data_IF_293712451799
#
_entry.id   IF_293712451799
#
_cell.length_a   1.000
_cell.length_b   1.000
_cell.length_c   1.000
_cell.angle_alpha   90.00
_cell.angle_beta   90.00
_cell.angle_gamma   90.00
#
_symmetry.space_group_name_H-M   'P 1'
#
loop_
_entity.id
_entity.type
_entity.pdbx_description
1 polymer ?
#
# COMPACT_ATOMS: atom_id res chain seq x y z
N UNK A 1 -33.33 26.71 3.86
CA UNK A 1 -33.04 25.13 4.62
C UNK A 1 -31.38 25.21 4.25
N UNK A 2 -31.99 24.42 2.56
CA UNK A 2 -30.61 23.89 1.96
C UNK A 2 -29.46 24.98 1.72
N UNK A 3 -29.69 26.21 1.58
CA UNK A 3 -28.23 27.37 1.00
C UNK A 3 -27.90 27.49 2.93
N UNK A 4 -28.65 27.46 3.36
CA UNK A 4 -27.96 27.97 5.05
C UNK A 4 -26.82 26.58 5.33
N UNK A 5 -27.71 25.08 5.24
CA UNK A 5 -26.39 24.55 5.32
C UNK A 5 -25.62 23.85 4.35
N UNK A 6 -25.34 24.40 3.15
CA UNK A 6 -23.92 24.66 2.43
C UNK A 6 -23.79 25.65 3.06
N UNK A 7 -23.83 27.09 3.21
CA UNK A 7 -22.88 28.45 3.69
C UNK A 7 -21.81 27.18 4.86
N UNK A 8 -22.68 26.56 5.63
CA UNK A 8 -22.23 26.01 6.88
C UNK A 8 -20.74 25.46 6.31
N UNK A 9 -21.32 24.60 5.52
CA UNK A 9 -20.22 23.69 4.64
C UNK A 9 -19.04 24.18 4.31
N UNK A 10 -19.31 25.21 3.25
CA UNK A 10 -18.19 25.37 1.87
C UNK A 10 -17.76 26.82 2.57
N UNK A 11 -18.25 27.81 3.90
CA UNK A 11 -17.48 28.86 3.72
C UNK A 11 -17.69 29.76 2.79
N UNK A 12 -18.53 29.80 2.18
CA UNK A 12 -18.41 30.85 0.93
C UNK A 12 -17.64 32.63 1.47
N UNK A 13 -16.80 32.91 1.31
CA UNK A 13 -15.71 34.22 1.52
C UNK A 13 -16.53 35.19 1.34
N UNK A 14 -17.64 35.01 0.55
CA UNK A 14 -18.21 36.10 -0.62
C UNK A 14 -20.05 35.57 -0.34
N UNK A 15 -20.38 36.37 0.63
CA UNK A 15 -21.69 36.52 0.64
C UNK A 15 -21.97 37.62 -0.49
N UNK A 16 -22.72 37.27 -1.66
CA UNK A 16 -23.45 38.11 -2.49
C UNK A 16 -24.51 38.61 -2.08
N UNK A 17 -25.36 38.22 -1.09
CA UNK A 17 -26.50 38.48 -0.09
C UNK A 17 -26.60 39.11 1.04
N UNK A 18 -26.71 40.40 1.20
CA UNK A 18 -26.61 40.76 2.32
C UNK A 18 -27.80 40.83 3.41
N UNK A 19 -28.86 40.49 3.39
CA UNK A 19 -29.65 39.63 3.94
C UNK A 19 -28.88 38.38 4.99
N UNK A 20 -28.13 37.68 4.43
CA UNK A 20 -28.02 36.32 4.63
C UNK A 20 -26.63 36.38 6.30
N UNK A 21 -26.26 38.21 6.04
CA UNK A 21 -25.29 38.22 7.13
C UNK A 21 -25.86 38.36 8.50
N UNK A 22 -27.19 37.94 8.77
CA UNK A 22 -27.84 38.18 10.13
C UNK A 22 -27.70 36.63 10.50
N UNK A 23 -27.61 35.65 9.73
CA UNK A 23 -27.52 34.48 9.93
C UNK A 23 -26.05 33.86 10.42
N UNK A 24 -25.42 34.66 9.83
CA UNK A 24 -23.99 34.11 10.46
C UNK A 24 -23.33 34.01 11.56
N UNK A 25 -23.89 34.75 12.70
CA UNK A 25 -24.04 33.67 14.22
C UNK A 25 -24.69 32.51 14.95
N UNK A 26 -25.22 32.14 14.19
CA UNK A 26 -25.82 31.00 13.92
C UNK A 26 -25.00 29.81 13.16
N UNK A 27 -24.41 30.31 12.12
CA UNK A 27 -23.63 29.53 11.10
C UNK A 27 -22.27 29.30 12.30
N UNK A 28 -21.79 30.05 12.80
CA UNK A 28 -20.59 29.94 13.65
C UNK A 28 -20.44 29.01 14.53
N UNK A 29 -21.98 29.45 15.31
CA UNK A 29 -22.48 28.76 16.68
C UNK A 29 -22.37 27.18 15.83
N UNK A 30 -22.86 27.00 14.91
CA UNK A 30 -22.86 25.22 14.76
C UNK A 30 -22.07 25.08 13.88
N UNK A 31 -20.83 25.70 13.44
CA UNK A 31 -19.95 25.04 12.56
C UNK A 31 -19.01 23.75 13.28
N UNK A 32 -18.76 24.17 14.81
CA UNK A 32 -18.24 22.89 15.44
C UNK A 32 -18.72 21.28 15.68
N UNK A 33 -20.38 21.71 15.59
CA UNK A 33 -21.38 20.45 15.42
C UNK A 33 -21.07 19.58 14.17
N UNK A 34 -21.04 20.37 12.81
CA UNK A 34 -21.00 20.01 12.01
C UNK A 34 -19.63 19.66 11.71
N UNK A 35 -18.74 20.15 11.69
CA UNK A 35 -17.77 19.52 11.47
C UNK A 35 -17.68 18.18 11.99
N UNK A 36 -17.63 18.57 13.62
CA UNK A 36 -17.23 16.89 14.10
C UNK A 36 -18.05 15.94 13.87
N UNK A 37 -19.82 16.34 13.11
CA UNK A 37 -20.65 15.09 12.38
C UNK A 37 -19.93 15.11 11.26
N UNK A 38 -19.18 15.24 10.32
CA UNK A 38 -18.49 15.28 9.22
C UNK A 38 -17.17 14.70 9.61
N UNK A 39 -16.54 14.75 10.24
CA UNK A 39 -15.38 13.63 10.95
C UNK A 39 -15.56 12.37 11.43
N UNK A 40 -16.89 12.02 12.03
CA UNK A 40 -17.70 11.16 12.96
C UNK A 40 -17.80 10.40 11.24
N UNK A 41 -18.70 11.17 10.22
CA UNK A 41 -18.86 10.06 9.45
C UNK A 41 -17.81 9.92 8.49
N UNK A 42 -16.26 10.34 8.63
CA UNK A 42 -15.49 9.34 7.93
C UNK A 42 -14.28 8.30 8.77
N UNK A 43 -14.90 8.39 10.21
CA UNK A 43 -14.46 7.91 11.11
C UNK A 43 -15.16 6.33 11.11
N UNK A 44 -15.27 6.03 9.47
CA UNK A 44 -15.96 4.58 9.49
C UNK A 44 -15.05 3.07 9.34
N UNK A 45 -15.09 2.38 10.43
CA UNK A 45 -14.27 1.24 10.58
C UNK A 45 -13.58 0.55 9.25
N UNK A 46 -12.43 -0.16 9.35
CA UNK A 46 -12.03 -0.93 8.19
C UNK A 46 -12.79 -1.45 6.86
N UNK A 47 -12.71 -1.73 6.05
CA UNK A 47 -13.34 -2.25 4.91
C UNK A 47 -13.38 -3.79 5.95
N UNK A 48 -11.96 -4.15 6.21
CA UNK A 48 -11.85 -5.32 5.84
C UNK A 48 -12.38 -6.24 7.26
N UNK A 49 -12.79 -4.96 8.04
CA UNK A 49 -13.19 -5.82 9.58
C UNK A 49 -15.03 -5.80 9.51
N UNK A 50 -15.26 -4.49 8.24
CA UNK A 50 -16.97 -5.09 8.07
C UNK A 50 -17.36 -5.94 6.97
N UNK A 51 -16.20 -6.66 6.53
CA UNK A 51 -15.91 -7.51 5.21
C UNK A 51 -15.90 -8.59 6.25
N UNK A 52 -15.42 -8.98 7.43
CA UNK A 52 -14.78 -10.34 8.22
C UNK A 52 -16.33 -10.36 8.67
N UNK A 53 -16.87 -9.43 9.35
CA UNK A 53 -18.15 -9.36 9.98
C UNK A 53 -19.41 -9.96 9.00
N UNK A 54 -19.53 -9.11 7.72
CA UNK A 54 -20.04 -9.74 6.86
C UNK A 54 -19.96 -11.01 6.11
N UNK A 55 -18.74 -11.45 6.37
CA UNK A 55 -18.27 -12.41 5.73
C UNK A 55 -18.65 -13.83 5.63
N UNK A 56 -19.81 -14.08 6.93
CA UNK A 56 -20.77 -14.85 7.28
C UNK A 56 -21.68 -15.17 6.46
N UNK A 57 -22.14 -13.28 5.65
CA UNK A 57 -23.04 -13.03 4.90
C UNK A 57 -23.30 -13.17 3.27
N UNK A 58 -21.66 -12.82 3.34
CA UNK A 58 -20.95 -12.80 1.80
C UNK A 58 -20.93 -14.46 1.53
N UNK A 59 -20.17 -14.83 2.23
CA UNK A 59 -19.80 -16.34 1.45
C UNK A 59 -21.70 -16.96 1.39
N UNK A 60 -22.45 -16.76 2.69
CA UNK A 60 -24.30 -17.20 2.44
C UNK A 60 -25.12 -16.36 0.91
N UNK A 61 -24.12 -14.64 0.55
CA UNK A 61 -24.84 -14.34 -0.85
C UNK A 61 -23.89 -15.05 -2.28
N UNK A 62 -22.61 -15.16 -1.88
CA UNK A 62 -21.61 -15.26 -2.60
C UNK A 62 -21.82 -16.58 -3.41
N UNK A 63 -22.61 -18.09 -2.44
CA UNK A 63 -23.66 -19.20 -2.65
C UNK A 63 -24.74 -18.64 -3.32
N UNK A 64 -25.15 -17.46 -4.04
CA UNK A 64 -26.05 -17.96 -5.09
C UNK A 64 -25.57 -17.49 -6.17
N UNK A 65 -26.28 -18.19 -7.23
CA UNK A 65 -25.86 -18.37 -8.95
C UNK A 65 -25.67 -17.05 -9.14
N UNK A 66 -24.21 -17.49 -9.31
CA UNK A 66 -23.43 -15.36 -10.16
C UNK A 66 -24.17 -15.26 -11.39
N UNK A 67 -25.70 -14.84 -11.11
CA UNK A 67 -26.29 -14.65 -12.83
C UNK A 67 -26.50 -13.57 -12.99
N UNK A 68 -25.71 -13.16 -14.25
CA UNK A 68 -25.63 -11.31 -14.71
C UNK A 68 -26.80 -11.11 -16.02
N UNK A 69 -27.61 -10.32 -15.49
CA UNK A 69 -28.58 -10.27 -16.68
C UNK A 69 -27.99 -8.54 -17.19
N UNK A 70 -27.60 -8.93 -18.73
CA UNK A 70 -26.53 -8.42 -19.37
C UNK A 70 -27.01 -8.31 -20.79
N UNK A 71 -27.05 -7.06 -21.91
CA UNK A 71 -27.44 -7.34 -22.95
C UNK A 71 -26.00 -7.82 -23.67
N UNK A 72 -26.44 -8.13 -25.39
CA UNK A 72 -25.43 -8.65 -26.13
C UNK A 72 -24.54 -7.30 -26.14
N UNK A 73 -24.97 -6.10 -26.46
CA UNK A 73 -24.16 -4.94 -26.96
C UNK A 73 -22.87 -4.17 -25.86
N UNK A 74 -24.12 -4.69 -24.69
CA UNK A 74 -22.71 -4.18 -23.38
C UNK A 74 -22.01 -5.73 -23.44
N UNK A 75 -22.21 -6.69 -23.20
CA UNK A 75 -21.28 -8.08 -23.50
C UNK A 75 -20.12 -7.39 -24.48
N UNK A 76 -20.46 -7.10 -25.19
CA UNK A 76 -19.32 -6.51 -26.62
C UNK A 76 -18.64 -5.08 -26.31
N UNK A 77 -19.47 -4.32 -25.40
CA UNK A 77 -18.72 -3.27 -25.44
C UNK A 77 -17.60 -3.40 -23.98
N UNK A 78 -18.13 -3.80 -23.38
CA UNK A 78 -17.16 -4.59 -22.37
C UNK A 78 -15.96 -5.24 -22.48
N UNK A 79 -16.46 -6.03 -23.87
CA UNK A 79 -15.27 -7.13 -24.24
C UNK A 79 -14.14 -6.21 -25.26
N UNK A 80 -14.74 -4.94 -25.57
CA UNK A 80 -13.61 -4.38 -26.71
C UNK A 80 -12.93 -3.33 -25.76
N UNK A 81 -13.38 -2.71 -24.75
CA UNK A 81 -12.89 -1.96 -23.64
C UNK A 81 -11.35 -2.66 -22.92
N UNK A 82 -12.10 -4.37 -22.72
CA UNK A 82 -10.68 -5.30 -22.02
C UNK A 82 -9.59 -5.27 -22.67
N UNK A 83 -10.07 -5.01 -24.31
CA UNK A 83 -9.10 -5.99 -25.25
C UNK A 83 -8.09 -4.60 -25.50
N UNK A 84 -9.03 -3.42 -25.67
CA UNK A 84 -8.18 -1.82 -25.68
C UNK A 84 -6.59 -1.63 -24.64
N UNK A 85 -7.94 -1.97 -23.56
CA UNK A 85 -6.80 -2.16 -22.41
C UNK A 85 -5.60 -3.01 -21.55
N UNK A 86 -6.04 -3.93 -22.30
CA UNK A 86 -5.40 -5.24 -21.95
C UNK A 86 -3.75 -5.20 -21.15
N UNK A 87 -3.19 -4.53 -21.74
CA UNK A 87 -1.77 -4.01 -21.80
C UNK A 87 -1.80 -3.58 -20.14
N UNK A 88 -2.52 -2.75 -19.71
CA UNK A 88 -2.78 -2.32 -18.62
C UNK A 88 -2.83 -2.87 -17.59
N UNK A 89 -4.33 -3.33 -17.72
CA UNK A 89 -5.15 -4.05 -16.43
C UNK A 89 -4.46 -5.88 -16.72
N UNK A 90 -3.63 -6.55 -17.73
CA UNK A 90 -2.93 -7.53 -17.60
C UNK A 90 -1.26 -7.48 -17.63
N UNK A 91 -1.14 -6.75 -17.33
CA UNK A 91 0.26 -6.44 -17.83
C UNK A 91 1.37 -8.08 -17.96
N UNK A 92 1.53 -9.17 -16.96
CA UNK A 92 1.20 -10.23 -17.27
C UNK A 92 1.34 -11.03 -17.63
N UNK A 93 1.96 -12.01 -18.63
CA UNK A 93 1.89 -13.17 -19.55
C UNK A 93 1.03 -13.97 -19.33
N UNK A 94 0.85 -14.24 -17.57
CA UNK A 94 0.05 -15.29 -16.84
C UNK A 94 -1.10 -15.13 -16.41
N UNK A 95 -1.85 -13.67 -16.77
CA UNK A 95 -2.87 -12.76 -15.67
C UNK A 95 -3.73 -13.88 -16.57
N UNK A 96 -4.71 -14.49 -15.58
CA UNK A 96 -5.75 -15.16 -16.26
C UNK A 96 -6.69 -14.34 -16.98
N UNK A 97 -6.91 -13.05 -17.27
CA UNK A 97 -7.53 -12.54 -17.65
C UNK A 97 -7.07 -12.31 -19.51
N UNK A 98 -5.88 -12.36 -19.04
CA UNK A 98 -4.95 -12.27 -20.44
C UNK A 98 -5.18 -13.75 -21.52
N UNK A 99 -5.25 -14.91 -20.73
CA UNK A 99 -5.29 -16.30 -20.90
C UNK A 99 -7.03 -16.09 -21.82
N UNK A 100 -7.95 -15.84 -20.98
CA UNK A 100 -9.15 -15.57 -21.67
C UNK A 100 -8.96 -14.72 -22.86
N UNK A 101 -8.80 -13.60 -22.81
CA UNK A 101 -8.66 -12.83 -23.75
C UNK A 101 -8.37 -12.89 -25.25
N UNK A 102 -7.29 -13.91 -25.75
CA UNK A 102 -6.46 -14.72 -25.79
C UNK A 102 -7.35 -15.55 -26.63
N UNK A 103 -8.09 -16.23 -26.05
CA UNK A 103 -8.83 -17.66 -26.38
C UNK A 103 -10.44 -16.62 -26.82
N UNK A 104 -11.34 -16.21 -26.54
CA UNK A 104 -12.10 -15.18 -26.53
C UNK A 104 -11.74 -15.14 -27.88
N UNK A 105 -10.96 -14.23 -28.28
CA UNK A 105 -10.40 -13.59 -29.84
C UNK A 105 -11.20 -12.08 -29.80
N UNK A 106 -11.00 -11.13 -30.95
CA UNK A 106 -11.63 -10.29 -30.94
C UNK A 106 -13.06 -9.98 -30.93
N UNK A 107 -13.31 -8.62 -29.89
CA UNK A 107 -14.82 -8.38 -29.83
C UNK A 107 -15.47 -7.62 -31.28
N UNK A 108 -16.89 -9.05 -30.91
CA UNK A 108 -17.68 -8.62 -32.28
C UNK A 108 -18.14 -7.21 -32.00
N UNK A 109 -18.72 -6.75 -33.19
CA UNK A 109 -19.34 -5.30 -33.71
C UNK A 109 -20.86 -5.88 -32.89
N UNK A 110 -21.02 -4.26 -32.55
CA UNK A 110 -22.68 -3.77 -32.05
C UNK A 110 -23.84 -4.84 -32.75
N UNK A 111 -24.51 -4.76 -32.60
CA UNK A 111 -25.53 -5.57 -32.84
C UNK A 111 -26.79 -4.32 -33.28
N UNK A 112 -27.84 -4.74 -34.25
CA UNK A 112 -28.87 -3.23 -34.15
C UNK A 112 -30.09 -3.59 -32.44
N UNK A 113 -30.86 -2.31 -32.45
CA UNK A 113 -31.52 -2.76 -31.47
C UNK A 113 -32.62 -3.91 -31.39
N UNK A 114 -33.01 -4.53 -32.59
CA UNK A 114 -34.08 -5.12 -32.45
C UNK A 114 -33.21 -7.03 -32.37
N UNK A 115 -32.20 -6.87 -32.19
CA UNK A 115 -31.19 -7.91 -31.96
C UNK A 115 -30.63 -7.58 -31.01
N UNK A 116 -30.80 -6.92 -29.78
CA UNK A 116 -29.83 -6.60 -28.41
C UNK A 116 -30.98 -7.05 -27.89
N UNK A 117 -30.88 -8.16 -27.63
CA UNK A 117 -31.49 -9.45 -26.26
C UNK A 117 -30.70 -8.98 -25.07
N UNK A 118 -31.67 -8.73 -23.91
CA UNK A 118 -31.21 -9.53 -23.14
C UNK A 118 -31.20 -10.83 -22.66
N UNK A 119 -29.94 -11.31 -22.03
CA UNK A 119 -29.23 -12.83 -21.64
C UNK A 119 -28.98 -12.77 -19.94
N UNK A 120 -29.62 -13.79 -19.44
CA UNK A 120 -29.35 -14.76 -18.10
C UNK A 120 -28.02 -15.14 -18.57
N UNK A 121 -27.02 -14.48 -18.04
CA UNK A 121 -25.30 -15.38 -17.99
C UNK A 121 -24.87 -16.02 -16.62
N UNK A 122 -24.97 -16.79 -16.58
CA UNK A 122 -24.00 -17.29 -15.52
C UNK A 122 -22.88 -17.42 -15.42
N UNK A 123 -22.28 -16.83 -14.37
CA UNK A 123 -21.14 -16.53 -14.25
C UNK A 123 -20.30 -17.94 -13.75
N UNK A 124 -19.08 -18.56 -14.08
CA UNK A 124 -18.34 -19.80 -13.58
C UNK A 124 -16.56 -19.08 -13.75
N UNK A 125 -15.59 -19.52 -12.60
CA UNK A 125 -14.47 -19.34 -12.78
C UNK A 125 -13.70 -20.50 -13.30
N UNK A 126 -13.03 -20.61 -14.42
CA UNK A 126 -12.15 -21.69 -14.93
C UNK A 126 -10.69 -21.85 -14.17
N UNK A 127 -10.72 -21.14 -13.05
CA UNK A 127 -9.09 -21.36 -12.16
C UNK A 127 -9.43 -21.14 -10.91
N UNK A 128 -10.28 -20.62 -10.37
CA UNK A 128 -11.08 -21.52 -9.15
C UNK A 128 -10.98 -22.82 -9.44
N UNK A 129 -10.50 -23.43 -8.78
CA UNK A 129 -10.70 -24.86 -7.72
C UNK A 129 -12.25 -23.89 -7.15
N UNK A 130 -13.34 -24.57 -7.29
CA UNK A 130 -14.33 -23.93 -6.41
C UNK A 130 -13.77 -24.38 -5.46
N UNK A 131 -13.79 -23.95 -4.30
CA UNK A 131 -13.44 -23.87 -2.33
C UNK A 131 -14.97 -24.75 -2.94
N UNK A 132 -14.72 -26.12 -2.79
CA UNK A 132 -16.13 -27.01 -2.67
C UNK A 132 -15.98 -27.65 -2.00
N UNK A 133 -16.79 -26.39 -0.95
CA UNK A 133 -17.63 -26.77 0.51
C UNK A 133 -18.32 -27.61 -0.13
N UNK A 134 -17.71 -28.82 0.13
CA UNK A 134 -19.21 -30.13 -0.18
C UNK A 134 -20.29 -29.55 -0.24
N UNK A 135 -21.09 -28.93 1.05
CA UNK A 135 -22.69 -28.50 0.97
C UNK A 135 -23.27 -27.41 -0.47
N UNK A 136 -21.74 -26.84 -1.16
CA UNK A 136 -22.52 -26.43 -2.02
C UNK A 136 -22.93 -27.09 -3.61
N UNK A 137 -22.06 -28.16 -3.72
CA UNK A 137 -22.23 -29.41 -4.82
C UNK A 137 -23.21 -29.80 -4.72
N UNK A 138 -23.30 -29.90 -3.10
CA UNK A 138 -24.74 -31.56 -3.05
C UNK A 138 -25.86 -30.29 -2.77
N UNK A 139 -25.75 -29.41 -2.94
CA UNK A 139 -26.95 -28.80 -3.66
C UNK A 139 -27.67 -27.95 -4.72
N UNK A 140 -26.69 -28.49 -5.81
CA UNK A 140 -27.14 -28.45 -6.92
C UNK A 140 -27.86 -29.80 -7.77
N UNK A 141 -27.14 -30.89 -7.62
CA UNK A 141 -28.28 -32.02 -7.52
C UNK A 141 -29.24 -31.70 -6.44
N UNK A 142 -30.48 -32.17 -7.03
CA UNK A 142 -31.58 -32.49 -5.88
C UNK A 142 -31.62 -33.48 -4.93
N UNK A 143 -30.35 -33.51 -4.35
CA UNK A 143 -29.63 -34.79 -3.60
C UNK A 143 -30.13 -34.68 -2.14
N UNK A 144 -30.16 -33.17 -1.44
CA UNK A 144 -29.37 -32.39 -0.64
C UNK A 144 -30.33 -31.98 -0.13
N UNK A 145 -31.62 -31.91 0.84
CA UNK A 145 -32.74 -31.94 1.81
C UNK A 145 -32.04 -30.82 2.83
N UNK A 146 -33.49 -30.14 3.32
CA UNK A 146 -33.29 -29.06 4.39
C UNK A 146 -32.48 -30.01 5.72
N UNK A 147 -32.51 -31.26 6.00
CA UNK A 147 -32.12 -32.15 6.93
C UNK A 147 -31.00 -32.17 6.69
N UNK A 148 -30.15 -32.15 5.56
CA UNK A 148 -28.58 -32.57 5.14
C UNK A 148 -28.14 -30.95 5.63
N UNK A 149 -28.53 -30.21 5.43
CA UNK A 149 -28.04 -28.33 5.99
C UNK A 149 -28.07 -28.21 7.07
N UNK A 150 -29.15 -28.90 8.15
CA UNK A 150 -29.40 -28.70 9.23
C UNK A 150 -28.36 -29.90 9.76
N UNK A 151 -28.13 -31.24 9.35
CA UNK A 151 -27.02 -32.32 9.75
C UNK A 151 -25.50 -31.43 10.02
N UNK A 152 -25.31 -30.94 8.72
CA UNK A 152 -23.89 -30.15 8.63
C UNK A 152 -23.54 -28.86 9.82
N UNK A 153 -24.63 -28.44 9.91
CA UNK A 153 -24.62 -27.11 10.83
C UNK A 153 -24.73 -27.89 12.39
N UNK A 154 -25.44 -28.54 12.28
CA UNK A 154 -25.11 -29.69 14.04
C UNK A 154 -23.54 -29.90 14.19
N UNK A 155 -23.43 -30.47 12.98
CA UNK A 155 -21.69 -31.17 12.82
C UNK A 155 -20.84 -29.59 13.00
N UNK A 156 -21.18 -28.73 12.52
CA UNK A 156 -19.69 -28.02 12.33
C UNK A 156 -20.06 -26.83 13.90
N UNK A 157 -20.90 -26.71 14.41
CA UNK A 157 -21.22 -25.98 16.13
C UNK A 157 -20.96 -27.42 16.78
N UNK A 158 -20.96 -28.58 16.38
CA UNK A 158 -20.01 -29.22 17.48
C UNK A 158 -18.68 -29.41 17.32
N UNK A 159 -18.20 -29.39 16.42
CA UNK A 159 -16.57 -29.14 16.14
C UNK A 159 -15.92 -27.94 16.67
N UNK A 160 -17.13 -27.02 17.00
CA UNK A 160 -16.82 -25.39 17.19
C UNK A 160 -16.52 -25.19 18.86
N UNK A 161 -17.51 -26.07 19.24
CA UNK A 161 -17.56 -26.34 20.58
C UNK A 161 -16.64 -27.13 21.70
N UNK A 162 -16.35 -27.99 20.93
CA UNK A 162 -15.38 -29.26 21.08
C UNK A 162 -14.04 -28.35 21.09
N UNK A 163 -13.40 -27.57 20.42
CA UNK A 163 -12.45 -26.52 19.78
C UNK A 163 -12.01 -25.39 21.31
N UNK A 164 -13.24 -25.40 21.78
CA UNK A 164 -13.26 -24.35 22.55
C UNK A 164 -13.21 -24.71 24.18
N UNK A 165 -13.39 -26.10 23.76
CA UNK A 165 -13.09 -27.00 25.46
C UNK A 165 -12.35 -27.90 24.89
N UNK A 166 -10.67 -27.33 25.46
CA UNK A 166 -9.60 -28.07 25.30
C UNK A 166 -9.67 -29.98 25.83
N UNK A 167 -10.73 -29.59 27.09
CA UNK A 167 -10.13 -31.08 27.91
C UNK A 167 -11.43 -32.18 27.35
N UNK A 168 -12.27 -31.61 26.13
CA UNK A 168 -13.17 -32.84 25.65
C UNK A 168 -12.54 -33.14 24.41
N UNK A 169 -11.99 -32.65 23.99
CA UNK A 169 -10.64 -32.96 22.58
C UNK A 169 -10.15 -34.23 23.21
N UNK A 170 -9.68 -34.13 24.21
CA UNK A 170 -8.51 -35.27 24.59
C UNK A 170 -9.27 -36.98 25.24
N UNK A 171 -10.23 -36.65 25.43
CA UNK A 171 -11.43 -37.88 25.49
C UNK A 171 -11.09 -38.94 24.48
N UNK A 172 -11.31 -40.08 24.83
CA UNK A 172 -11.36 -41.23 23.64
C UNK A 172 -12.14 -41.54 22.70
N UNK A 173 -13.11 -41.24 23.37
CA UNK A 173 -14.59 -41.21 22.77
C UNK A 173 -15.07 -40.04 23.28
N UNK A 174 -16.08 -39.62 21.74
CA UNK A 174 -16.48 -38.26 22.14
C UNK A 174 -18.16 -38.21 21.95
N UNK A 175 -18.90 -38.26 23.43
CA UNK A 175 -20.05 -38.00 23.62
C UNK A 175 -20.65 -36.66 23.36
N UNK A 176 -21.73 -36.64 22.30
CA UNK A 176 -22.51 -35.77 21.93
C UNK A 176 -23.20 -34.62 22.63
N UNK A 177 -23.76 -35.68 23.58
CA UNK A 177 -24.69 -35.45 24.50
C UNK A 177 -24.34 -34.25 26.10
N UNK A 178 -23.31 -35.52 26.38
CA UNK A 178 -22.56 -34.19 27.37
C UNK A 178 -21.66 -32.69 26.71
N UNK A 179 -21.00 -33.33 25.80
CA UNK A 179 -20.73 -32.02 24.60
C UNK A 179 -21.15 -31.01 25.24
N UNK A 180 -22.91 -30.95 24.36
CA UNK A 180 -23.83 -30.02 24.58
C UNK A 180 -24.36 -29.95 25.58
N UNK A 181 -24.44 -30.44 26.70
CA UNK A 181 -24.64 -30.30 28.10
C UNK A 181 -23.57 -29.65 28.99
N UNK A 182 -22.44 -29.69 28.80
CA UNK A 182 -21.14 -29.00 29.12
C UNK A 182 -20.77 -28.03 28.62
N UNK A 183 -21.54 -27.52 27.37
CA UNK A 183 -21.06 -26.50 26.70
C UNK A 183 -22.25 -25.57 27.23
N UNK A 184 -23.77 -25.89 27.51
CA UNK A 184 -25.22 -25.06 28.20
C UNK A 184 -24.51 -24.52 29.61
N UNK A 185 -24.00 -25.34 30.49
CA UNK A 185 -23.52 -24.75 31.73
C UNK A 185 -22.12 -24.22 31.80
N UNK A 186 -22.01 -23.73 30.66
CA UNK A 186 -20.16 -23.02 30.38
C UNK A 186 -20.87 -21.45 31.05
N UNK A 187 -18.98 -21.01 31.61
CA UNK A 187 -19.30 -20.08 31.89
C UNK A 187 -20.02 -18.78 30.83
N UNK A 188 -18.86 -19.03 29.93
CA UNK A 188 -18.74 -18.58 28.58
C UNK A 188 -20.84 -18.22 28.22
N UNK A 189 -20.69 -17.48 28.01
CA UNK A 189 -22.21 -16.51 26.86
C UNK A 189 -22.54 -17.64 26.05
N UNK A 190 -21.49 -17.24 25.11
CA UNK A 190 -21.09 -17.89 23.44
C UNK A 190 -21.70 -19.09 23.41
N UNK A 191 -20.78 -20.06 24.56
CA UNK A 191 -20.82 -21.26 24.31
C UNK A 191 -22.07 -22.18 24.70
N UNK A 192 -22.79 -21.21 25.73
CA UNK A 192 -23.81 -21.43 26.25
C UNK A 192 -25.01 -21.53 25.04
N UNK A 193 -24.99 -20.40 24.38
CA UNK A 193 -25.72 -19.97 23.56
C UNK A 193 -25.54 -21.03 22.27
N UNK A 194 -24.28 -21.78 21.89
CA UNK A 194 -24.33 -23.01 21.08
C UNK A 194 -24.36 -23.93 21.26
N UNK A 195 -24.50 -24.55 22.99
CA UNK A 195 -24.45 -25.66 23.13
C UNK A 195 -26.54 -25.80 23.88
N UNK A 196 -26.86 -24.84 24.13
CA UNK A 196 -28.59 -24.85 23.64
C UNK A 196 -28.96 -25.07 22.44
N UNK A 197 -28.47 -24.15 20.93
CA UNK A 197 -28.98 -24.60 19.73
C UNK A 197 -28.69 -25.97 19.43
N UNK A 198 -27.37 -25.63 19.92
CA UNK A 198 -27.22 -27.79 19.18
C UNK A 198 -28.18 -28.86 19.49
N UNK A 199 -28.44 -28.68 21.11
CA UNK A 199 -29.92 -29.56 21.71
C UNK A 199 -30.73 -29.20 20.52
N UNK A 200 -31.31 -28.03 20.68
CA UNK A 200 -32.51 -27.85 19.80
C UNK A 200 -32.36 -28.75 18.48
N UNK A 201 -31.11 -28.35 17.94
CA UNK A 201 -31.04 -29.10 16.31
C UNK A 201 -30.60 -30.69 16.27
N UNK A 202 -30.04 -30.63 17.65
CA UNK A 202 -30.15 -32.78 17.63
C UNK A 202 -31.53 -33.13 18.11
N UNK A 203 -32.47 -32.69 18.28
CA UNK A 203 -33.77 -33.01 18.50
C UNK A 203 -34.46 -32.73 17.17
N UNK A 204 -34.54 -31.59 16.18
CA UNK A 204 -35.00 -31.69 15.47
C UNK A 204 -34.56 -32.50 14.03
N UNK A 205 -33.16 -33.21 14.28
CA UNK A 205 -32.83 -33.99 13.42
C UNK A 205 -33.14 -35.68 13.76
N UNK A 206 -33.28 -35.89 14.93
CA UNK A 206 -34.24 -37.26 15.66
C UNK A 206 -35.51 -36.95 15.56
N UNK A 207 -36.34 -35.85 15.21
CA UNK A 207 -37.50 -35.52 14.63
C UNK A 207 -37.62 -35.83 13.19
N UNK A 208 -37.09 -35.71 12.73
CA UNK A 208 -36.82 -36.25 11.65
C UNK A 208 -36.01 -37.45 11.11
N UNK A 209 -35.65 -38.46 11.58
CA UNK A 209 -35.67 -39.74 11.85
C UNK A 209 -33.98 -39.86 10.94
N UNK A 210 -33.30 -38.56 11.17
CA UNK A 210 -31.88 -38.70 10.16
C UNK A 210 -30.51 -38.99 11.57
N UNK A 211 -30.83 -39.11 12.54
CA UNK A 211 -29.61 -39.73 13.58
C UNK A 211 -30.85 -40.38 14.72
N UNK A 212 -29.80 -41.31 15.45
CA UNK A 212 -30.76 -42.55 16.16
C UNK A 212 -29.63 -41.84 17.83
N UNK A 213 -31.15 -41.55 18.79
CA UNK A 213 -30.37 -41.42 19.48
C UNK A 213 -30.03 -42.57 20.56
N UNK A 214 -30.77 -43.55 20.21
CA UNK A 214 -30.07 -45.36 20.51
C UNK A 214 -28.84 -45.79 20.56
N UNK A 215 -28.17 -44.85 19.66
CA UNK A 215 -26.96 -45.73 18.67
C UNK A 215 -25.72 -44.25 19.59
N UNK A 216 -26.42 -43.35 20.25
CA UNK A 216 -25.50 -42.40 20.50
C UNK A 216 -24.91 -41.46 19.46
N UNK A 217 -25.74 -41.35 18.51
CA UNK A 217 -25.43 -40.71 17.41
C UNK A 217 -24.47 -40.80 16.60
N UNK A 218 -23.87 -42.25 16.69
CA UNK A 218 -22.58 -42.96 16.44
C UNK A 218 -21.95 -41.83 14.98
N UNK A 219 -22.87 -42.09 13.96
CA UNK A 219 -22.62 -41.63 12.45
C UNK A 219 -21.91 -39.80 13.00
N UNK A 220 -22.63 -39.20 13.84
CA UNK A 220 -22.24 -37.82 13.71
C UNK A 220 -20.92 -37.86 14.56
N UNK A 221 -20.87 -38.53 15.89
CA UNK A 221 -19.90 -38.77 16.27
C UNK A 221 -18.54 -38.99 15.64
N UNK A 222 -18.47 -39.65 14.48
CA UNK A 222 -17.94 -40.55 13.62
C UNK A 222 -16.91 -39.00 12.75
N UNK A 223 -17.98 -38.46 12.31
CA UNK A 223 -17.66 -37.58 11.57
C UNK A 223 -17.05 -36.42 11.82
N UNK A 224 -17.93 -35.81 13.58
CA UNK A 224 -16.75 -34.83 14.19
C UNK A 224 -15.61 -35.24 14.31
N UNK A 225 -15.29 -36.63 14.36
CA UNK A 225 -13.78 -36.88 15.42
C UNK A 225 -12.61 -37.03 14.10
N UNK A 226 -14.08 -37.07 12.88
CA UNK A 226 -12.67 -37.03 11.74
C UNK A 226 -12.23 -35.61 11.40
N UNK A 227 -13.29 -34.62 11.68
CA UNK A 227 -12.98 -33.49 11.27
C UNK A 227 -12.22 -33.01 12.10
N UNK A 228 -12.21 -32.90 13.20
CA UNK A 228 -11.29 -32.55 14.34
C UNK A 228 -9.56 -33.11 14.20
N UNK A 229 -9.69 -34.66 13.80
CA UNK A 229 -8.22 -34.68 13.10
C UNK A 229 -7.78 -34.04 11.98
N UNK A 230 -8.33 -34.08 10.73
CA UNK A 230 -8.08 -33.38 9.97
C UNK A 230 -7.50 -31.75 9.82
N UNK A 231 -8.65 -31.10 10.87
CA UNK A 231 -8.03 -29.70 10.98
C UNK A 231 -6.68 -29.51 12.56
N UNK A 232 -6.01 -30.92 12.70
CA UNK A 232 -5.04 -30.73 14.03
C UNK A 232 -3.88 -30.80 12.71
N UNK A 233 -4.18 -31.74 12.11
CA UNK A 233 -3.19 -32.05 10.81
C UNK A 233 -2.84 -30.94 10.22
N UNK A 234 -4.10 -30.22 9.77
CA UNK A 234 -3.48 -28.73 9.58
C UNK A 234 -3.05 -27.41 9.73
N UNK A 235 -3.28 -27.82 11.26
CA UNK A 235 -2.30 -26.80 12.03
C UNK A 235 -1.39 -27.51 12.50
N UNK A 236 -0.58 -28.71 12.21
CA UNK A 236 0.20 -28.86 11.89
C UNK A 236 1.26 -28.62 10.73
N UNK A 237 0.91 -28.49 9.69
CA UNK A 237 1.56 -28.05 8.16
C UNK A 237 1.21 -26.62 8.41
N UNK A 238 0.15 -25.73 8.66
CA UNK A 238 -0.20 -24.14 9.29
C UNK A 238 1.18 -24.41 10.05
N UNK A 239 1.62 -24.39 11.08
CA UNK A 239 2.81 -24.51 11.72
C UNK A 239 3.98 -24.66 11.39
N UNK A 240 3.92 -26.05 10.57
CA UNK A 240 5.68 -25.76 9.76
C UNK A 240 5.82 -24.54 8.51
N UNK A 241 4.25 -24.19 8.61
CA UNK A 241 4.62 -23.27 7.22
C UNK A 241 5.29 -21.94 7.91
N UNK A 242 4.67 -21.79 8.88
CA UNK A 242 4.66 -20.22 9.83
C UNK A 242 6.65 -20.35 10.15
N UNK A 243 6.86 -21.16 10.69
CA UNK A 243 8.52 -21.71 10.58
C UNK A 243 9.41 -21.48 9.31
N UNK A 244 8.70 -21.93 8.78
CA UNK A 244 9.78 -21.28 7.06
C UNK A 244 9.79 -20.13 6.86
N UNK A 245 8.49 -19.75 6.92
CA UNK A 245 8.30 -18.24 6.71
C UNK A 245 9.47 -17.10 7.53
N UNK A 246 9.09 -17.85 8.44
CA UNK A 246 9.91 -16.41 9.54
C UNK A 246 11.85 -17.03 9.75
N UNK A 247 12.42 -18.55 9.06
CA UNK A 247 13.28 -18.34 8.72
C UNK A 247 13.53 -17.64 7.11
N UNK A 248 13.02 -17.62 6.38
CA UNK A 248 12.98 -16.83 4.72
C UNK A 248 12.86 -15.19 5.72
N UNK A 249 12.20 -14.77 6.15
CA UNK A 249 11.69 -13.56 6.87
C UNK A 249 13.22 -13.16 7.36
N UNK A 250 13.84 -14.15 8.29
CA UNK A 250 14.95 -13.41 9.03
C UNK A 250 16.11 -13.52 8.36
N UNK A 251 16.25 -14.46 6.73
CA UNK A 251 17.22 -14.77 6.17
C UNK A 251 17.54 -13.12 5.33
N UNK A 252 16.14 -12.35 4.54
CA UNK A 252 16.13 -11.38 4.14
C UNK A 252 16.37 -10.12 5.12
N UNK A 253 16.15 -10.12 6.48
CA UNK A 253 16.38 -8.99 7.43
C UNK A 253 17.85 -8.77 7.24
N UNK A 254 18.71 -10.19 7.51
CA UNK A 254 19.79 -10.27 7.67
C UNK A 254 20.66 -9.82 5.94
N UNK A 255 20.26 -10.22 5.03
CA UNK A 255 20.52 -9.86 3.43
C UNK A 255 20.43 -7.92 3.60
N UNK A 256 19.35 -7.42 4.19
CA UNK A 256 19.19 -6.28 4.14
C UNK A 256 20.10 -5.59 4.99
N UNK A 257 20.05 -5.74 6.37
CA UNK A 257 21.63 -5.53 6.93
C UNK A 257 23.13 -5.50 6.38
N UNK A 258 22.99 -6.58 5.81
CA UNK A 258 24.10 -6.99 4.71
C UNK A 258 24.37 -5.52 3.83
N UNK A 259 23.46 -5.44 2.84
CA UNK A 259 23.34 -4.37 2.18
C UNK A 259 23.74 -2.98 2.30
N UNK A 260 22.82 -2.83 3.54
CA UNK A 260 23.20 -1.03 4.01
C UNK A 260 24.64 -1.01 4.96
N UNK A 261 25.06 -2.22 5.31
CA UNK A 261 26.95 -1.84 5.89
C UNK A 261 27.32 -2.02 4.88
N UNK A 262 26.92 -2.12 3.20
CA UNK A 262 27.94 -2.67 2.30
C UNK A 262 27.86 -0.84 1.67
N UNK A 263 26.73 -0.30 1.53
CA UNK A 263 25.90 0.86 1.34
C UNK A 263 27.37 1.66 1.60
N UNK A 264 27.09 2.05 3.19
CA UNK A 264 27.99 2.65 4.50
C UNK A 264 29.53 2.79 4.01
N UNK A 265 29.76 1.26 3.71
CA UNK A 265 31.53 0.94 3.43
C UNK A 265 31.84 1.50 2.19
N UNK A 266 30.89 1.86 0.91
CA UNK A 266 30.64 2.75 -0.21
C UNK A 266 30.71 4.33 -0.20
N UNK A 267 29.89 4.44 0.53
CA UNK A 267 29.95 6.22 1.57
C UNK A 267 31.40 6.52 1.84
N UNK A 268 31.54 5.62 3.13
CA UNK A 268 32.64 5.92 3.47
C UNK A 268 34.14 6.10 2.45
N UNK A 269 34.07 5.40 1.45
CA UNK A 269 35.21 5.09 0.48
C UNK A 269 34.98 6.42 -0.12
N UNK A 270 34.05 6.58 -1.12
CA UNK A 270 33.83 7.65 -1.58
C UNK A 270 34.11 8.92 -1.29
N UNK A 271 33.77 9.37 0.44
CA UNK A 271 34.32 10.25 0.98
C UNK A 271 35.74 10.04 1.35
N UNK A 272 36.26 9.01 1.40
CA UNK A 272 37.94 9.49 1.69
C UNK A 272 38.53 9.56 0.71
N UNK A 273 38.23 9.12 -1.12
CA UNK A 273 38.55 9.79 -2.29
C UNK A 273 38.26 11.11 -2.29
N UNK A 274 37.01 11.34 -1.87
CA UNK A 274 37.12 12.78 -1.91
C UNK A 274 38.01 13.77 -1.45
N UNK A 275 38.07 13.35 -0.01
CA UNK A 275 39.21 14.15 0.83
C UNK A 275 40.67 13.67 0.49
N UNK A 276 41.14 12.85 -0.32
CA UNK A 276 42.01 12.81 -0.98
C UNK A 276 42.53 13.34 -2.38
N UNK A 277 41.26 13.45 -2.94
CA UNK A 277 41.46 14.38 -4.39
C UNK A 277 41.61 15.87 -3.77
N UNK A 278 41.16 16.04 -2.64
CA UNK A 278 41.43 17.69 -2.43
C UNK A 278 42.71 17.72 -1.47
N UNK A 279 43.39 16.96 -0.98
CA UNK A 279 44.57 16.64 -0.49
C UNK A 279 46.27 16.29 -1.47
N UNK A 280 45.64 15.62 -2.24
CA UNK A 280 46.70 15.72 -3.32
C UNK A 280 47.13 16.53 -4.21
N UNK A 281 46.65 17.86 -4.36
CA UNK A 281 47.86 19.01 -5.18
C UNK A 281 49.28 19.23 -4.58
N UNK A 282 49.70 18.63 -3.76
CA UNK A 282 51.44 18.28 -3.34
C UNK A 282 51.67 17.12 -3.03
N UNK A 283 52.85 16.65 -3.98
CA UNK A 283 53.46 15.70 -3.19
C UNK A 283 53.34 14.23 -4.05
N UNK A 284 53.31 13.73 -5.25
CA UNK A 284 53.93 12.64 -5.48
C UNK A 284 53.67 11.54 -5.44
N UNK A 285 52.97 10.10 -6.44
CA UNK A 285 52.82 9.35 -6.72
C UNK A 285 53.28 8.26 -5.83
N UNK A 286 53.03 7.64 -4.82
CA UNK A 286 53.64 6.99 -3.66
C UNK A 286 52.83 6.11 -2.69
N UNK A 287 52.55 4.68 -2.98
CA UNK A 287 52.07 3.69 -2.21
C UNK A 287 52.52 3.53 -1.12
N UNK A 288 51.10 4.22 -0.19
CA UNK A 288 51.69 3.81 1.34
C UNK A 288 49.79 3.63 1.68
N UNK A 289 50.21 2.33 2.03
CA UNK A 289 48.58 1.46 3.00
C UNK A 289 48.52 1.88 4.28
N UNK A 290 47.85 2.63 5.22
CA UNK A 290 47.72 3.48 6.19
C UNK A 290 47.18 2.13 6.98
N UNK A 291 47.92 1.65 7.85
CA UNK A 291 47.93 0.49 8.87
C UNK A 291 47.02 1.50 9.64
N UNK A 292 45.86 0.71 10.11
CA UNK A 292 44.90 0.95 11.29
C UNK A 292 45.84 1.25 12.58
N UNK A 293 45.62 1.90 13.22
CA UNK A 293 46.12 2.09 14.64
C UNK A 293 45.89 3.54 15.13
N UNK A 294 45.13 4.26 16.20
CA UNK A 294 44.67 4.65 17.25
C UNK A 294 45.49 6.24 17.33
N UNK A 295 44.94 6.94 16.63
CA UNK A 295 44.88 8.36 17.66
C UNK A 295 43.92 9.41 16.89
N UNK A 296 43.08 9.48 17.94
CA UNK A 296 41.82 11.15 17.51
C UNK A 296 42.40 12.04 17.69
N UNK A 297 42.63 12.43 16.23
CA UNK A 297 43.13 13.75 16.20
C UNK A 297 41.97 14.43 16.35
N UNK A 298 41.86 15.70 16.76
CA UNK A 298 40.95 16.92 17.11
C UNK A 298 40.37 17.20 16.19
N UNK A 299 38.96 17.56 15.54
CA UNK A 299 38.21 18.10 14.29
C UNK A 299 39.08 19.36 14.00
N UNK A 300 39.69 19.11 12.68
CA UNK A 300 40.65 20.51 12.34
C UNK A 300 39.34 20.76 11.83
N UNK A 301 38.49 22.14 12.25
CA UNK A 301 37.57 22.87 11.42
C UNK A 301 37.64 23.10 9.82
N UNK A 302 36.79 22.53 9.30
CA UNK A 302 36.68 21.90 7.52
C UNK A 302 36.68 24.23 7.04
N UNK A 303 37.88 24.17 6.90
CA UNK A 303 37.33 25.58 6.49
C UNK A 303 36.67 25.98 5.17
N UNK A 304 35.54 26.49 5.19
CA UNK A 304 34.58 26.84 4.25
C UNK A 304 35.24 27.30 3.20
N UNK A 305 35.33 27.12 2.20
CA UNK A 305 35.61 27.92 0.69
C UNK A 305 34.66 28.99 0.32
N UNK A 306 35.44 30.08 -0.11
CA UNK A 306 34.44 31.36 -0.54
C UNK A 306 34.66 32.35 0.27
N UNK A 307 34.04 33.30 0.44
CA UNK A 307 32.46 33.59 -0.79
C UNK A 307 33.23 34.21 -2.15
N UNK A 308 32.97 33.63 -3.31
CA UNK A 308 33.36 33.89 -4.45
C UNK A 308 31.68 35.00 -4.93
N UNK A 309 32.10 35.92 -5.55
CA UNK A 309 31.12 36.70 -5.90
C UNK A 309 30.99 36.84 -7.64
N UNK A 310 29.85 36.56 -8.33
CA UNK A 310 29.75 36.58 -9.41
C UNK A 310 28.92 37.48 -10.51
N UNK A 311 28.44 38.55 -11.30
CA UNK A 311 27.56 39.26 -11.49
C UNK A 311 26.85 38.28 -12.25
N UNK A 312 25.42 38.88 -12.56
CA UNK A 312 24.81 38.05 -13.37
C UNK A 312 25.00 38.40 -15.06
N UNK A 313 25.10 39.66 -14.91
CA UNK A 313 26.18 39.72 -16.60
C UNK A 313 27.48 38.76 -16.80
N UNK A 314 27.97 38.52 -15.97
CA UNK A 314 29.54 37.56 -16.37
C UNK A 314 29.18 36.39 -16.61
N UNK A 315 28.09 35.57 -15.44
CA UNK A 315 27.73 34.63 -15.84
C UNK A 315 26.28 34.34 -16.78
N UNK A 316 25.79 35.30 -17.69
CA UNK A 316 25.34 35.55 -18.97
C UNK A 316 25.96 35.08 -19.98
N UNK A 317 26.87 36.16 -19.85
CA UNK A 317 28.01 36.13 -20.92
C UNK A 317 28.95 34.69 -21.19
N UNK A 318 29.36 34.51 -19.61
CA UNK A 318 30.39 32.91 -19.77
C UNK A 318 29.12 31.64 -20.31
N UNK A 319 27.70 32.40 -20.82
CA UNK A 319 26.56 31.22 -20.79
C UNK A 319 26.30 30.26 -19.42
N UNK A 320 27.10 30.54 -18.71
CA UNK A 320 26.21 29.72 -17.04
C UNK A 320 24.78 29.78 -17.13
N UNK A 321 24.76 30.99 -17.43
CA UNK A 321 23.14 31.10 -17.32
C UNK A 321 22.23 30.81 -18.92
N UNK A 322 21.27 30.02 -18.91
CA UNK A 322 20.48 29.81 -20.30
C UNK A 322 19.41 30.69 -20.17
N UNK A 323 18.56 30.62 -18.81
CA UNK A 323 17.17 31.77 -19.40
C UNK A 323 17.42 32.45 -18.29
N UNK A 324 16.27 33.55 -18.04
CA UNK A 324 16.51 34.50 -16.73
C UNK A 324 15.15 35.33 -16.76
N UNK A 325 14.24 34.94 -16.27
CA UNK A 325 13.03 35.58 -15.42
C UNK A 325 12.87 36.74 -14.70
N UNK A 326 14.46 37.67 -14.27
CA UNK A 326 14.45 38.30 -13.95
C UNK A 326 14.60 39.78 -14.99
N UNK A 327 13.38 40.46 -14.61
CA UNK A 327 13.83 42.16 -15.44
C UNK A 327 14.41 42.70 -15.88
N UNK A 328 15.02 43.08 -17.18
CA UNK A 328 16.60 43.58 -17.38
C UNK A 328 16.66 44.36 -16.80
N UNK A 329 16.02 45.80 -16.65
CA UNK A 329 16.53 46.69 -15.84
C UNK A 329 16.94 46.51 -14.36
N UNK A 330 16.48 45.53 -13.76
CA UNK A 330 17.18 44.62 -12.21
C UNK A 330 18.23 43.84 -12.86
N UNK A 331 18.36 43.53 -14.07
CA UNK A 331 19.52 42.71 -13.84
C UNK A 331 21.26 42.94 -13.35
N UNK A 332 21.38 44.43 -13.71
CA UNK A 332 22.42 45.16 -13.13
C UNK A 332 22.87 45.02 -12.26
N UNK A 333 21.88 44.76 -11.14
CA UNK A 333 21.97 45.25 -9.68
C UNK A 333 21.67 43.60 -9.14
N UNK A 334 22.53 42.77 -9.36
CA UNK A 334 21.84 41.24 -9.36
C UNK A 334 23.24 40.28 -9.38
N UNK A 335 23.52 39.87 -8.14
CA UNK A 335 25.06 38.96 -8.11
C UNK A 335 24.68 37.69 -7.54
N UNK A 336 25.61 36.88 -7.43
CA UNK A 336 25.48 35.48 -7.25
C UNK A 336 26.56 35.31 -6.12
N UNK A 337 26.32 34.60 -5.15
CA UNK A 337 27.74 34.11 -3.89
C UNK A 337 27.39 32.79 -4.43
N UNK A 338 29.14 32.34 -4.33
CA UNK A 338 29.34 30.99 -4.67
C UNK A 338 30.07 30.79 -3.10
N UNK A 339 29.57 29.68 -1.97
CA UNK A 339 30.30 29.56 -1.32
C UNK A 339 30.26 27.58 -1.03
N UNK A 340 31.50 27.43 -0.37
CA UNK A 340 31.38 25.03 -0.20
C UNK A 340 31.79 25.51 1.00
N UNK A 341 30.79 25.19 1.85
CA UNK A 341 31.10 24.62 3.47
C UNK A 341 31.65 23.53 3.48
N UNK A 342 31.37 22.44 2.78
CA UNK A 342 32.21 21.25 2.77
C UNK A 342 32.46 20.79 1.51
N UNK A 343 33.46 19.90 1.06
CA UNK A 343 34.00 19.77 0.28
C UNK A 343 32.47 18.88 -0.84
N UNK A 344 32.57 19.02 -1.92
CA UNK A 344 31.66 18.51 -2.71
C UNK A 344 29.88 19.06 -2.52
N UNK A 345 30.14 19.92 -2.01
CA UNK A 345 28.82 20.73 -1.31
C UNK A 345 29.13 22.43 -1.75
N UNK A 346 27.96 22.70 -2.11
CA UNK A 346 28.22 24.16 -2.81
C UNK A 346 26.70 24.65 -2.73
N UNK A 347 26.59 26.47 -1.81
CA UNK A 347 25.57 27.24 -1.89
C UNK A 347 25.63 28.11 -2.72
N UNK A 348 24.55 28.49 -3.24
CA UNK A 348 24.61 29.63 -4.46
C UNK A 348 23.60 30.25 -3.70
N UNK A 349 23.95 31.62 -3.59
CA UNK A 349 22.76 32.46 -2.55
C UNK A 349 23.02 33.69 -4.15
N UNK A 350 21.44 34.07 -4.75
CA UNK A 350 21.24 35.27 -5.43
C UNK A 350 21.03 37.09 -3.99
N UNK A 351 21.74 38.03 -4.78
CA UNK A 351 21.45 38.67 -3.68
C UNK A 351 20.98 40.19 -4.80
N UNK A 352 20.37 41.19 -4.28
CA UNK A 352 20.47 41.96 -4.65
C UNK A 352 20.93 43.52 -3.80
N UNK A 353 21.35 44.18 -4.89
CA UNK A 353 22.56 45.34 -4.54
C UNK A 353 20.86 46.28 -3.80
N UNK A 354 21.64 46.61 -2.12
CA UNK A 354 21.06 47.39 -1.63
C UNK A 354 19.94 46.39 -0.71
N UNK A 355 20.11 45.32 -0.96
CA UNK A 355 19.52 44.56 0.55
C UNK A 355 20.34 43.76 1.08
N UNK A 356 20.57 43.24 2.72
CA UNK A 356 20.96 43.07 3.26
C UNK A 356 20.93 41.28 3.46
N UNK A 357 19.82 40.37 3.03
CA UNK A 357 19.46 39.35 2.55
C UNK A 357 19.40 38.88 1.51
N UNK A 358 19.89 37.57 1.32
CA UNK A 358 19.71 36.68 -0.29
C UNK A 358 18.46 37.01 -0.60
N UNK A 359 18.10 36.93 -1.70
CA UNK A 359 16.62 36.69 -2.30
C UNK A 359 16.56 35.29 -2.48
N UNK A 360 17.69 34.30 -2.64
CA UNK A 360 17.26 32.69 -2.80
C UNK A 360 18.44 32.27 -2.35
N UNK A 361 18.60 31.16 -1.44
CA UNK A 361 19.54 30.49 -0.88
C UNK A 361 19.61 28.99 -2.05
N UNK A 362 20.19 28.16 -2.04
CA UNK A 362 20.32 26.84 -2.73
C UNK A 362 21.29 26.01 -2.76
N UNK A 363 20.94 25.04 -2.10
CA UNK A 363 22.31 24.02 -1.88
C UNK A 363 22.53 23.03 -2.91
N UNK A 364 23.57 22.69 -3.65
CA UNK A 364 24.15 21.80 -4.71
C UNK A 364 25.58 20.69 -4.35
N UNK A 365 24.64 19.56 -4.53
CA UNK A 365 25.85 18.59 -4.49
C UNK A 365 26.44 18.47 -5.89
N UNK A 366 27.90 18.29 -5.80
CA UNK A 366 28.89 17.58 -6.73
C UNK A 366 28.19 16.61 -7.40
N UNK A 367 27.66 15.20 -6.39
CA UNK A 367 27.12 14.15 -6.91
C UNK A 367 25.70 14.42 -7.41
N UNK A 368 24.67 15.02 -7.49
CA UNK A 368 23.77 15.39 -8.38
C UNK A 368 23.64 16.16 -10.00
N UNK A 369 24.79 17.15 -9.46
CA UNK A 369 24.92 17.95 -10.87
C UNK A 369 25.99 16.96 -11.49
N UNK A 370 26.92 16.06 -10.92
CA UNK A 370 27.54 14.90 -12.13
C UNK A 370 26.48 13.54 -12.48
N UNK A 371 25.76 13.22 -11.66
CA UNK A 371 24.28 12.71 -12.34
C UNK A 371 23.59 13.11 -13.03
N UNK A 372 23.35 14.67 -12.71
CA UNK A 372 22.14 15.44 -14.10
C UNK A 372 23.32 15.39 -15.10
N UNK A 373 24.38 15.44 -15.05
CA UNK A 373 25.09 15.28 -16.74
C UNK A 373 25.18 14.37 -17.44
N UNK A 374 25.35 13.02 -16.54
CA UNK A 374 25.63 11.61 -17.16
C UNK A 374 23.89 11.39 -17.70
N UNK A 375 22.85 11.97 -17.04
CA UNK A 375 21.68 11.56 -17.24
C UNK A 375 21.28 12.66 -18.80
N UNK A 376 22.29 13.71 -19.15
CA UNK A 376 21.98 14.53 -20.30
C UNK A 376 21.32 15.64 -20.05
N UNK A 377 20.73 15.97 -18.76
CA UNK A 377 20.39 17.51 -17.81
C UNK A 377 20.98 18.48 -18.71
N UNK A 378 20.53 19.32 -19.37
CA UNK A 378 21.64 20.41 -19.90
C UNK A 378 21.24 21.50 -19.04
N UNK A 379 20.14 21.92 -18.44
CA UNK A 379 19.85 22.82 -17.27
C UNK A 379 19.14 22.53 -16.16
N UNK A 380 20.20 23.20 -15.09
CA UNK A 380 19.38 23.48 -13.61
C UNK A 380 18.38 25.00 -13.58
N UNK A 381 17.01 24.13 -13.39
CA UNK A 381 16.07 25.49 -12.67
C UNK A 381 16.48 25.65 -11.67
N UNK A 382 16.67 27.32 -11.36
CA UNK A 382 16.53 27.61 -9.92
C UNK A 382 15.50 28.73 -10.36
N UNK A 383 14.54 29.08 -9.77
CA UNK A 383 13.05 29.90 -9.65
C UNK A 383 12.96 31.32 -10.32
N UNK A 384 14.19 31.96 -10.39
CA UNK A 384 14.58 33.08 -10.88
C UNK A 384 15.73 33.38 -12.57
N UNK A 385 16.24 32.09 -12.56
CA UNK A 385 17.19 31.60 -13.47
C UNK A 385 17.71 30.37 -13.54
N UNK A 386 17.75 29.81 -14.73
CA UNK A 386 18.10 28.66 -15.25
C UNK A 386 19.56 28.49 -15.56
N UNK A 387 20.15 27.51 -15.19
CA UNK A 387 21.88 27.04 -15.35
C UNK A 387 22.27 26.17 -16.16
N UNK A 388 23.30 25.91 -16.82
CA UNK A 388 23.81 24.98 -17.88
C UNK A 388 24.41 24.15 -16.51
N UNK A 389 24.10 23.12 -16.53
CA UNK A 389 24.87 22.07 -15.75
C UNK A 389 26.23 21.64 -15.98
N UNK A 390 26.67 21.51 -17.39
CA UNK A 390 28.53 21.85 -17.46
C UNK A 390 28.87 22.41 -17.19
N UNK A 391 28.54 23.72 -17.87
CA UNK A 391 29.12 25.04 -17.52
C UNK A 391 29.13 25.37 -15.88
N UNK A 392 28.29 25.05 -14.99
CA UNK A 392 28.13 25.40 -13.76
C UNK A 392 29.24 24.62 -12.98
N UNK A 393 29.18 23.21 -13.43
CA UNK A 393 30.31 22.25 -12.77
C UNK A 393 31.34 22.21 -13.21
N UNK A 394 32.12 23.17 -14.59
CA UNK A 394 33.56 23.79 -14.84
C UNK A 394 33.62 24.96 -14.06
N UNK A 395 32.42 25.77 -13.95
CA UNK A 395 32.78 26.82 -12.86
C UNK A 395 33.43 26.72 -11.72
N UNK A 396 32.49 25.62 -11.37
CA UNK A 396 32.52 25.26 -9.70
C UNK A 396 34.44 24.74 -9.49
N UNK A 397 34.35 23.71 -10.35
CA UNK A 397 35.86 23.05 -10.36
C UNK A 397 36.44 24.44 -10.91
N UNK A 398 36.71 25.49 -11.41
CA UNK A 398 37.97 26.13 -11.75
C UNK A 398 37.87 27.42 -10.17
N UNK A 399 37.05 27.68 -9.61
CA UNK A 399 36.96 28.23 -8.56
C UNK A 399 37.00 28.10 -7.34
N UNK A 400 36.83 26.17 -6.94
CA UNK A 400 36.77 26.08 -5.84
C UNK A 400 38.17 25.29 -5.64
N UNK A 401 38.48 24.60 -7.30
CA UNK A 401 39.61 23.36 -6.87
C UNK A 401 40.93 24.34 -7.35
N UNK A 402 41.40 25.85 -7.66
CA UNK A 402 42.50 26.31 -7.69
C UNK A 402 42.35 27.42 -6.19
N UNK A 403 43.90 26.89 -5.54
CA UNK A 403 44.49 27.09 -4.97
C UNK A 403 45.16 26.61 -3.78
N UNK A 404 46.50 26.16 -3.87
CA UNK A 404 47.84 26.67 -4.15
C UNK A 404 47.78 28.14 -3.90
N UNK A 405 48.29 28.66 -2.99
CA UNK A 405 48.78 30.06 -2.73
C UNK A 405 50.11 29.28 -1.32
#
# INVERSE_FOLDING_TARGET
>A
IAKVLQNLVNKPTYLKEEYMIMLNPFVESNKQRLNKFLMELCEVGDFYESLEASMDQYMALSKKDLVINITLNEIYNTHALLVQHQEELAASEKSHLRILLEEVGPAPPQVSRKENKTIELPLFSRWETPIQDLATALLYDNSVTQNDILYMETKSIFVQIIRSIPKMAERKSIDLTQIAETAATSKDATLVRKGIKVKEMLRELEEASIIDPKDGYKLMTEEVTQELAHLGNLREKVTTEIQSLESVYKTICDHNNYLRSQLDSYKAYLQNVRQQTVKDGSSGFGSSVIKVGDKEKKPTKLKALGPYKFTHAQLEKDGIIVESNVPENRRQNIFFIFTSPIPGTFIIALHYKGRDAAILEMDLKLDDLLEKQQDNVVSLDLEYVQLNVGKILSLLNKTFAKRKT
#
